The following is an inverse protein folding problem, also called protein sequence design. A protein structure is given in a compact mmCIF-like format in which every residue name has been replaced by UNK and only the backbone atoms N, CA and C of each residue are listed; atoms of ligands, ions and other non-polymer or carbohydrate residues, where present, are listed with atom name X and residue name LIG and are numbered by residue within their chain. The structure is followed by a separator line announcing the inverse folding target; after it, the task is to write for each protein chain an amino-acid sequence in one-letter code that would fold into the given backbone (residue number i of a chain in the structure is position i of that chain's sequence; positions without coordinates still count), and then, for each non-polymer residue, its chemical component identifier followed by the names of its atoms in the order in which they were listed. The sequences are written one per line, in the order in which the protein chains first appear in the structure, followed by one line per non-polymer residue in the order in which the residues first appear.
data_IF_647881567076
#
_entry.id   IF_647881567076
#
_cell.length_a   1.000
_cell.length_b   1.000
_cell.length_c   1.000
_cell.angle_alpha   90.00
_cell.angle_beta   90.00
_cell.angle_gamma   90.00
#
_symmetry.space_group_name_H-M   'P 1'
#
loop_
_entity.id
_entity.type
_entity.pdbx_description
1 polymer ?
#
# COMPACT_ATOMS: atom_id res chain seq x y z
N UNK A 1 22.60 -12.98 -20.42
CA UNK A 1 21.57 -12.51 -19.37
C UNK A 1 21.52 -11.69 -18.21
N UNK A 2 21.27 -10.49 -18.68
CA UNK A 2 21.66 -9.68 -17.55
C UNK A 2 20.09 -9.02 -17.32
N UNK A 3 19.21 -9.12 -16.52
CA UNK A 3 18.21 -8.64 -16.06
C UNK A 3 18.22 -7.70 -14.71
N UNK A 4 19.09 -6.14 -15.56
CA UNK A 4 19.36 -5.13 -15.07
C UNK A 4 18.56 -4.78 -14.39
N UNK A 5 19.62 -4.14 -13.39
CA UNK A 5 19.28 -3.33 -11.81
C UNK A 5 18.23 -1.91 -11.78
N UNK A 6 17.49 -2.11 -13.04
CA UNK A 6 16.67 -0.52 -13.08
C UNK A 6 15.20 -0.91 -12.83
N UNK A 7 14.96 -2.48 -12.55
CA UNK A 7 13.44 -1.89 -11.86
C UNK A 7 13.50 -2.25 -10.92
N UNK A 8 14.11 -2.60 -9.87
CA UNK A 8 13.75 -3.06 -8.33
C UNK A 8 12.89 -1.41 -7.48
N UNK A 9 14.13 -0.52 -7.69
CA UNK A 9 13.49 0.94 -7.32
C UNK A 9 12.63 1.24 -8.13
N UNK A 10 12.06 1.37 -9.15
CA UNK A 10 10.75 1.40 -10.05
C UNK A 10 9.46 0.91 -9.34
N UNK A 11 9.69 -0.66 -9.04
CA UNK A 11 8.49 -1.37 -8.19
C UNK A 11 8.36 -1.04 -7.11
N UNK A 12 8.94 -0.11 -6.49
CA UNK A 12 8.68 0.11 -4.91
C UNK A 12 8.08 1.37 -5.36
N UNK A 13 8.50 2.09 -6.18
CA UNK A 13 8.01 3.55 -6.37
C UNK A 13 6.20 3.17 -6.68
N UNK A 14 6.66 2.31 -8.15
CA UNK A 14 5.34 2.24 -8.29
C UNK A 14 4.19 1.69 -6.98
N UNK A 15 4.73 0.60 -6.48
CA UNK A 15 3.68 0.13 -4.94
C UNK A 15 3.21 1.46 -4.28
N UNK A 16 4.36 2.09 -3.89
CA UNK A 16 3.92 3.19 -3.16
C UNK A 16 2.73 4.28 -3.71
N UNK A 17 2.91 4.43 -4.89
CA UNK A 17 2.06 4.79 -6.02
C UNK A 17 0.47 4.40 -5.32
N UNK A 18 0.30 3.02 -6.20
CA UNK A 18 -0.70 2.42 -5.63
C UNK A 18 -1.45 2.19 -4.46
N UNK A 19 -0.42 2.19 -3.70
CA UNK A 19 -0.89 2.46 -2.02
C UNK A 19 -1.18 3.21 -1.73
N UNK A 20 -0.67 4.47 -2.19
CA UNK A 20 -1.37 5.47 -1.35
C UNK A 20 -3.09 6.07 -2.15
N UNK A 21 -2.64 5.75 -3.62
CA UNK A 21 -4.21 5.67 -4.41
C UNK A 21 -5.31 4.85 -4.09
N UNK A 22 -4.99 3.50 -3.54
CA UNK A 22 -5.63 2.82 -2.49
C UNK A 22 -6.14 3.10 -1.51
N UNK A 23 -5.35 4.51 -1.35
CA UNK A 23 -5.36 4.67 0.51
C UNK A 23 -5.44 3.99 1.32
N UNK A 24 -4.20 3.23 1.57
CA UNK A 24 -3.69 2.09 2.18
C UNK A 24 -1.97 2.65 3.30
N UNK A 25 -2.04 2.29 4.17
CA UNK A 25 -0.67 3.06 5.06
C UNK A 25 0.32 1.11 4.95
N UNK A 26 1.54 1.57 4.86
CA UNK A 26 2.59 0.93 4.79
C UNK A 26 2.57 -0.24 5.62
N UNK A 27 1.97 -0.14 6.71
CA UNK A 27 1.17 -1.38 7.73
C UNK A 27 0.49 -2.07 7.33
N UNK A 28 -0.65 -1.73 6.53
CA UNK A 28 -2.07 -2.60 6.07
C UNK A 28 -1.44 -3.45 4.94
N UNK A 29 -0.45 -2.77 4.01
CA UNK A 29 0.15 -3.26 2.78
C UNK A 29 1.09 -4.73 3.29
N UNK A 30 1.96 -4.42 4.57
CA UNK A 30 2.76 -5.39 4.65
C UNK A 30 2.24 -6.48 5.61
N UNK A 31 0.44 -6.54 6.04
CA UNK A 31 0.17 -7.00 7.04
C UNK A 31 -0.91 -8.06 5.86
N UNK A 32 -0.96 -7.56 5.01
CA UNK A 32 -1.89 -8.28 3.86
C UNK A 32 -0.84 -9.39 3.05
N UNK A 33 0.12 -8.28 2.41
CA UNK A 33 1.01 -9.28 1.55
C UNK A 33 1.93 -9.85 2.70
N UNK A 34 2.12 -9.78 3.57
CA UNK A 34 2.97 -10.80 4.43
C UNK A 34 4.61 -9.90 4.33
N UNK A 35 4.71 -9.12 4.34
CA UNK A 35 5.97 -8.33 4.53
C UNK A 35 6.25 -7.51 5.49
N UNK A 36 7.78 -7.78 5.58
CA UNK A 36 8.31 -6.75 6.91
C UNK A 36 8.19 -5.58 6.69
N UNK A 37 7.28 -4.78 7.78
CA UNK A 37 7.40 -3.20 7.78
C UNK A 37 8.25 -2.64 7.77
N UNK A 38 9.81 -2.72 8.66
CA UNK A 38 10.87 -2.30 8.43
C UNK A 38 11.60 -2.37 7.48
N UNK A 39 11.74 -3.51 6.86
CA UNK A 39 12.63 -4.02 5.55
C UNK A 39 11.43 -2.77 4.56
N UNK A 40 10.50 -3.19 4.51
CA UNK A 40 9.48 -2.07 3.32
C UNK A 40 10.01 -0.99 3.98
N UNK A 41 10.21 -0.37 4.49
CA UNK A 41 10.07 1.25 5.20
C UNK A 41 11.75 1.26 4.52
N UNK A 42 12.94 0.44 5.02
CA UNK A 42 13.65 0.81 4.67
C UNK A 42 13.96 0.96 2.78
N UNK A 43 13.04 -0.33 2.53
CA UNK A 43 13.43 -0.11 0.88
C UNK A 43 12.79 1.07 0.34
N UNK A 44 11.27 1.57 0.36
CA UNK A 44 10.55 2.50 0.50
C UNK A 44 11.45 4.19 0.60
N UNK A 45 12.06 3.99 1.72
CA UNK A 45 13.07 5.59 1.81
C UNK A 45 14.37 5.01 1.55
N UNK A 46 14.63 4.47 0.70
CA UNK A 46 15.67 4.09 -0.48
C UNK A 46 17.13 3.89 0.36
N UNK A 47 17.08 3.17 1.62
CA UNK A 47 17.83 3.29 2.23
C UNK A 47 18.57 1.23 2.41
N UNK A 48 17.64 0.72 2.01
CA UNK A 48 18.31 -0.60 1.43
C UNK A 48 17.80 -1.21 -0.09
N UNK A 49 18.25 -2.02 -0.26
CA UNK A 49 17.92 -2.60 -1.66
C UNK A 49 16.88 -3.90 -1.54
N UNK A 50 15.55 -3.88 -2.42
CA UNK A 50 14.54 -5.14 -1.95
C UNK A 50 15.25 -5.98 -2.47
N UNK A 51 14.77 -7.15 -1.96
CA UNK A 51 15.00 -8.41 -2.33
C UNK A 51 14.73 -9.26 -3.54
N UNK A 52 15.13 -10.21 -4.12
CA UNK A 52 14.00 -10.99 -4.83
C UNK A 52 12.63 -11.61 -4.67
N UNK A 53 12.80 -11.83 -3.55
CA UNK A 53 11.02 -12.55 -2.93
C UNK A 53 10.57 -11.24 -2.42
N UNK A 54 11.31 -9.96 -2.04
CA UNK A 54 10.03 -8.34 -1.88
C UNK A 54 9.90 -8.04 -3.09
N UNK A 55 10.41 -8.67 -4.32
CA UNK A 55 10.15 -8.07 -5.69
C UNK A 55 8.81 -8.70 -5.90
N UNK A 56 9.53 -9.91 -5.70
CA UNK A 56 7.63 -10.94 -6.04
C UNK A 56 6.49 -10.53 -5.50
N UNK A 57 6.54 -10.53 -4.33
CA UNK A 57 5.34 -9.87 -3.41
C UNK A 57 5.07 -8.53 -3.80
N UNK A 58 5.87 -7.52 -4.13
CA UNK A 58 5.25 -6.04 -4.82
C UNK A 58 4.67 -6.08 -6.08
N UNK A 59 4.93 -6.94 -6.96
CA UNK A 59 4.77 -7.30 -8.40
C UNK A 59 3.15 -8.26 -8.20
N UNK A 60 2.96 -9.02 -7.68
CA UNK A 60 1.82 -9.39 -7.03
C UNK A 60 0.99 -9.08 -6.65
N UNK A 61 1.25 -7.89 -5.72
CA UNK A 61 0.16 -6.40 -5.27
C UNK A 61 0.15 -5.49 -6.33
N UNK A 62 1.03 -5.52 -7.07
CA UNK A 62 0.99 -4.22 -7.93
C UNK A 62 0.01 -5.26 -9.28
N UNK A 63 0.04 -6.38 -9.44
CA UNK A 63 -1.02 -6.97 -10.35
C UNK A 63 -2.33 -7.25 -9.62
N UNK A 64 -2.38 -7.29 -8.43
CA UNK A 64 -3.72 -7.70 -7.72
C UNK A 64 -4.95 -6.54 -8.09
N UNK A 65 -5.92 -6.95 -8.24
CA UNK A 65 -7.36 -5.97 -9.02
C UNK A 65 -7.60 -4.92 -7.66
N UNK A 66 -7.81 -3.74 -7.60
CA UNK A 66 -7.68 -2.99 -6.51
C UNK A 66 -9.22 -3.15 -5.94
N UNK A 67 -9.87 -3.70 -6.36
CA UNK A 67 -11.39 -4.23 -5.36
C UNK A 67 -11.10 -5.74 -4.95
N UNK A 68 -9.83 -6.56 -5.64
CA UNK A 68 -9.07 -7.41 -4.23
C UNK A 68 -8.54 -7.56 -3.21
N UNK A 69 -7.62 -6.02 -3.24
CA UNK A 69 -7.08 -5.71 -2.29
C UNK A 69 -8.05 -4.91 -1.18
N UNK A 70 -8.57 -4.36 -1.42
CA UNK A 70 -9.75 -3.66 -0.55
C UNK A 70 -10.76 -4.79 0.06
N UNK A 71 -10.95 -5.85 -0.40
CA UNK A 71 -11.81 -7.17 0.67
C UNK A 71 -10.74 -7.71 1.55
N UNK A 72 -8.99 -7.69 0.73
CA UNK A 72 -8.30 -8.01 1.72
C UNK A 72 -7.70 -7.07 3.21
N UNK A 73 -7.76 -5.98 2.77
CA UNK A 73 -8.07 -4.99 3.80
C UNK A 73 -9.05 -4.99 4.84
N UNK A 74 -9.87 -4.55 4.03
CA UNK A 74 -11.03 -5.17 5.02
C UNK A 74 -10.85 -6.26 5.75
N UNK A 75 -10.82 -7.49 5.68
CA UNK A 75 -10.79 -8.43 6.50
C UNK A 75 -9.62 -8.02 7.30
N UNK A 76 -8.46 -7.76 7.23
CA UNK A 76 -7.27 -6.78 8.07
C UNK A 76 -8.02 -6.37 9.37
N UNK A 77 -8.62 -5.14 8.60
CA UNK A 77 -9.21 -3.99 9.63
C UNK A 77 -9.99 -4.81 10.86
N UNK A 78 -11.26 -5.76 10.15
CA UNK A 78 -11.96 -6.64 10.75
C UNK A 78 -11.35 -7.52 11.70
N UNK A 79 -9.73 -7.82 11.41
CA UNK A 79 -9.26 -8.99 12.34
C UNK A 79 -8.93 -8.33 13.66
N UNK A 80 -8.86 -9.78 14.82
CA UNK A 80 -8.57 -9.49 16.18
C UNK A 80 -6.69 -8.61 16.49
N UNK A 81 -6.02 -8.95 15.10
CA UNK A 81 -4.93 -8.35 15.33
C UNK A 81 -4.63 -6.58 14.76
N UNK A 82 -5.91 -6.24 14.18
CA UNK A 82 -5.66 -4.52 14.08
C UNK A 82 -6.77 -4.18 15.20
N UNK A 83 -7.71 -5.13 15.67
CA UNK A 83 -8.32 -4.06 16.81
C UNK A 83 -8.01 -4.50 18.22
N UNK A 84 -7.05 -5.17 18.35
CA UNK A 84 -6.29 -5.07 19.53
C UNK A 84 -5.01 -4.14 19.55
N UNK A 85 -4.46 -3.61 18.39
CA UNK A 85 -3.89 -2.55 18.59
C UNK A 85 -4.30 -0.98 19.45
N UNK A 86 -3.46 -0.66 20.35
CA UNK A 86 -4.20 0.45 21.24
C UNK A 86 -4.41 1.88 20.39
N UNK A 87 -4.64 1.98 19.29
CA UNK A 87 -4.78 3.12 18.39
C UNK A 87 -5.72 3.03 17.22
N UNK A 88 -6.50 1.75 16.98
CA UNK A 88 -7.23 1.59 15.94
C UNK A 88 -8.36 2.34 15.88
N UNK A 89 -8.93 3.04 17.07
CA UNK A 89 -9.73 4.11 17.04
C UNK A 89 -9.44 5.38 16.74
N UNK A 90 -8.24 5.31 16.95
CA UNK A 90 -7.61 6.78 16.89
C UNK A 90 -7.54 7.68 15.16
N UNK A 91 -7.66 6.84 14.40
CA UNK A 91 -7.26 6.76 13.11
C UNK A 91 -8.20 6.32 12.19
N UNK A 92 -9.12 5.85 12.50
CA UNK A 92 -10.51 5.39 11.75
C UNK A 92 -11.62 5.97 12.43
N UNK A 93 -11.96 7.28 11.94
CA UNK A 93 -13.60 8.14 11.96
C UNK A 93 -14.25 7.12 11.33
N UNK A 94 -15.17 6.18 12.24
CA UNK A 94 -16.51 5.76 11.84
C UNK A 94 -17.76 6.55 11.62
N UNK A 95 -17.89 6.82 10.43
CA UNK A 95 -19.34 7.10 10.18
C UNK A 95 -20.75 6.14 10.35
N UNK A 96 -21.33 6.76 10.57
CA UNK A 96 -23.02 5.64 10.21
C UNK A 96 -23.11 4.85 9.40
N UNK A 97 -22.40 5.61 7.99
CA UNK A 97 -22.82 4.89 6.63
C UNK A 97 -20.84 4.53 6.65
N UNK A 98 -20.80 3.15 5.95
CA UNK A 98 -19.25 2.92 5.40
C UNK A 98 -19.11 3.19 4.32
N UNK A 99 -18.45 4.49 4.20
CA UNK A 99 -17.63 5.62 3.30
C UNK A 99 -16.51 6.46 4.50
N UNK A 100 -15.64 5.74 4.39
CA UNK A 100 -14.49 6.35 5.25
C UNK A 100 -14.01 7.27 4.16
N UNK A 101 -14.01 8.43 4.74
CA UNK A 101 -13.14 9.85 3.81
C UNK A 101 -11.69 9.89 4.61
N UNK A 102 -10.73 9.56 3.39
CA UNK A 102 -9.60 9.27 3.42
C UNK A 102 -8.74 9.09 5.14
N UNK A 103 -7.63 8.24 5.33
CA UNK A 103 -7.11 7.56 5.65
C UNK A 103 -5.85 8.66 6.73
N UNK A 104 -6.18 9.47 7.46
CA UNK A 104 -5.10 10.08 7.71
C UNK A 104 -3.68 9.73 8.48
N UNK A 105 -3.76 8.17 8.45
CA UNK A 105 -2.12 7.52 8.59
C UNK A 105 -1.64 7.21 7.44
N UNK A 106 -1.80 7.60 6.24
CA UNK A 106 -1.29 7.59 4.53
C UNK A 106 -0.04 8.65 4.93
N UNK A 107 0.00 10.13 6.04
CA UNK A 107 0.67 11.02 6.12
C UNK A 107 0.78 12.09 5.02
N UNK A 108 0.17 12.07 4.19
CA UNK A 108 -0.51 12.71 2.92
C UNK A 108 -1.60 13.82 3.16
N UNK A 109 -1.28 14.84 1.88
CA UNK A 109 -2.60 16.00 2.43
C UNK A 109 -3.39 15.81 0.67
N UNK A 110 -4.58 15.82 1.16
CA UNK A 110 -5.65 15.54 0.01
C UNK A 110 -5.32 15.83 -1.43
N UNK A 111 -4.78 17.03 -2.10
CA UNK A 111 -4.08 17.58 -3.15
C UNK A 111 -3.08 16.84 -3.47
N UNK A 112 -2.29 15.81 -2.61
CA UNK A 112 -1.47 14.61 -3.00
C UNK A 112 -2.13 13.54 -3.51
N UNK A 113 -3.14 13.39 -2.64
CA UNK A 113 -3.55 12.29 -3.28
C UNK A 113 -4.66 11.62 -4.55
N UNK A 114 -4.80 12.96 -5.08
CA UNK A 114 -5.82 12.96 -6.53
C UNK A 114 -4.42 13.03 -7.52
N UNK A 115 -2.90 13.80 -7.25
CA UNK A 115 -2.02 13.38 -8.31
C UNK A 115 -1.48 11.87 -7.74
N UNK A 116 -1.51 11.12 -7.36
CA UNK A 116 -1.50 9.80 -6.96
C UNK A 116 -2.37 9.15 -7.95
N UNK A 117 -3.41 9.39 -7.61
CA UNK A 117 -4.77 9.29 -8.33
C UNK A 117 -4.61 8.84 -9.96
N UNK A 118 -3.85 10.34 -10.45
CA UNK A 118 -3.36 10.60 -11.94
C UNK A 118 -2.46 9.97 -12.16
N UNK A 119 -1.24 9.46 -11.29
CA UNK A 119 0.05 8.97 -11.81
C UNK A 119 -0.41 7.10 -11.87
N UNK A 120 -0.80 6.79 -11.09
CA UNK A 120 -1.78 4.96 -11.21
C UNK A 120 -2.52 5.03 -12.12
N UNK A 121 -3.26 6.25 -12.88
CA UNK A 121 -3.61 6.13 -14.30
C UNK A 121 -2.48 5.98 -15.27
N UNK A 122 -2.13 6.90 -15.45
CA UNK A 122 -0.85 7.42 -16.64
C UNK A 122 -0.01 6.18 -16.58
N UNK A 123 0.68 5.64 -15.38
CA UNK A 123 1.39 3.93 -15.13
C UNK A 123 0.77 3.07 -15.71
N UNK A 124 -0.72 2.75 -15.95
CA UNK A 124 -0.96 1.44 -16.48
C UNK A 124 -1.19 0.65 -14.86
N UNK A 125 -0.90 1.51 -14.13
CA UNK A 125 -1.16 0.26 -12.95
C UNK A 125 -2.60 0.45 -12.49
N UNK A 126 -3.55 0.62 -13.25
CA UNK A 126 -5.03 1.08 -12.79
C UNK A 126 -5.55 -0.79 -13.23
N UNK A 127 -5.92 -1.52 -12.67
CA UNK A 127 -6.72 -2.71 -12.96
C UNK A 127 -7.87 -2.62 -12.22
N UNK A 128 -9.36 -2.47 -12.61
CA UNK A 128 -10.19 -2.38 -12.18
C UNK A 128 -10.74 -4.03 -11.42
#
# INVERSE_FOLDING_TARGET
MGLVREDFKQIVKNTEIKRIAENLSKKELCNVFKINYNYYNNCATMRDSPSPQMVQVLNEYLETPTTTVYKMVFAYRSSDTFVSGRNSDKFVKRDGKWKEKFHRATGIEEGQYEEYVREMRENGIFID
#
